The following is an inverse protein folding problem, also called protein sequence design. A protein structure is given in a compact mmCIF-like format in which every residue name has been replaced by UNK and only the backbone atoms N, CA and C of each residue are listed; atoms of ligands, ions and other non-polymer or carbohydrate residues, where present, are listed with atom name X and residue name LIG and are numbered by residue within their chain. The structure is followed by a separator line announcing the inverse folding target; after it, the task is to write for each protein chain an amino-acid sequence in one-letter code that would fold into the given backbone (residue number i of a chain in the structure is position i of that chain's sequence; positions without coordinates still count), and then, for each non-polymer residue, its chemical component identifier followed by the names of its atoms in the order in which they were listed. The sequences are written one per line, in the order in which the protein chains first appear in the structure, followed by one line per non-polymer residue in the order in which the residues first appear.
data_IF_388293755418
#
_entry.id   IF_388293755418
#
_cell.length_a   1.000
_cell.length_b   1.000
_cell.length_c   1.000
_cell.angle_alpha   90.00
_cell.angle_beta   90.00
_cell.angle_gamma   90.00
#
_symmetry.space_group_name_H-M   'P 1'
#
loop_
_entity.id
_entity.type
_entity.pdbx_description
1 polymer ?
#
# COMPACT_ATOMS: atom_id res chain seq x y z
N UNK A 1 4.73 23.07 17.83
CA UNK A 1 5.58 21.70 17.62
C UNK A 1 4.75 20.66 18.23
N UNK A 2 4.95 19.06 18.61
CA UNK A 2 4.37 18.21 18.94
C UNK A 2 3.91 18.20 20.29
N UNK A 3 4.26 18.78 21.16
CA UNK A 3 3.79 18.97 22.86
C UNK A 3 2.46 19.84 22.85
N UNK A 4 2.37 20.71 22.13
CA UNK A 4 1.36 21.73 21.72
C UNK A 4 0.32 20.82 21.06
N UNK A 5 0.63 20.44 19.68
CA UNK A 5 -0.45 19.33 19.40
C UNK A 5 -0.75 17.98 20.75
N UNK A 6 -0.12 17.80 21.39
CA UNK A 6 -0.53 16.46 22.47
C UNK A 6 -1.29 17.49 23.36
N UNK A 7 -1.22 18.56 23.80
CA UNK A 7 -1.94 19.41 24.61
C UNK A 7 -3.28 19.87 23.99
N UNK A 8 -3.42 19.88 22.70
CA UNK A 8 -4.62 20.38 21.62
C UNK A 8 -5.47 18.93 21.81
N UNK A 9 -4.97 17.98 21.59
CA UNK A 9 -5.69 16.84 21.02
C UNK A 9 -5.48 15.74 21.88
N UNK A 10 -5.71 16.21 23.06
CA UNK A 10 -5.76 14.86 24.45
C UNK A 10 -4.47 14.02 24.71
N UNK A 11 -3.32 13.79 23.86
CA UNK A 11 -2.37 13.08 23.61
C UNK A 11 -1.49 13.27 24.73
N UNK A 12 -0.97 11.93 25.62
CA UNK A 12 0.08 12.15 25.88
C UNK A 12 1.57 12.30 25.50
N UNK A 13 2.10 13.27 25.75
CA UNK A 13 3.08 13.28 25.27
C UNK A 13 4.68 12.91 26.12
N UNK A 14 4.35 12.39 27.07
CA UNK A 14 5.30 11.44 27.95
C UNK A 14 5.12 10.45 27.66
N UNK A 15 4.33 9.71 26.78
CA UNK A 15 4.19 8.53 26.59
C UNK A 15 5.26 8.14 25.50
N UNK A 16 4.96 9.63 24.55
CA UNK A 16 6.38 8.68 23.70
C UNK A 16 7.79 9.58 23.79
N UNK A 17 8.14 10.45 24.44
CA UNK A 17 9.17 11.02 24.75
C UNK A 17 9.44 11.13 25.67
N UNK A 18 9.26 10.75 26.99
CA UNK A 18 9.76 10.27 28.14
C UNK A 18 11.34 9.03 28.16
N UNK A 19 12.10 9.73 28.73
CA UNK A 19 13.35 8.74 28.29
C UNK A 19 13.36 7.16 28.78
N UNK A 20 12.42 6.98 29.27
CA UNK A 20 12.37 5.30 30.08
C UNK A 20 10.85 4.81 28.95
N UNK A 21 10.71 5.40 28.11
CA UNK A 21 9.09 5.26 27.57
C UNK A 21 9.81 3.90 26.24
N UNK A 22 8.52 3.17 26.50
CA UNK A 22 8.71 1.97 25.70
C UNK A 22 8.15 2.12 24.31
N UNK A 23 7.49 3.00 24.06
CA UNK A 23 7.00 3.28 22.64
C UNK A 23 8.06 3.62 21.47
N UNK A 24 7.27 3.18 20.42
CA UNK A 24 8.12 3.19 19.37
C UNK A 24 8.06 4.50 18.86
N UNK A 25 9.00 5.01 18.26
CA UNK A 25 9.16 6.58 17.72
C UNK A 25 9.84 6.35 16.09
N UNK A 26 9.45 6.71 14.77
CA UNK A 26 10.10 6.20 13.80
C UNK A 26 10.35 7.43 12.90
N UNK A 27 11.06 7.64 12.59
CA UNK A 27 11.01 9.00 11.39
C UNK A 27 11.75 8.27 9.92
N UNK A 28 10.66 8.86 9.09
CA UNK A 28 10.61 9.13 7.89
C UNK A 28 11.26 9.77 7.46
N UNK A 29 12.47 9.99 6.44
CA UNK A 29 12.85 11.16 5.85
C UNK A 29 13.24 11.51 4.52
N UNK A 30 13.78 12.41 4.04
CA UNK A 30 14.41 12.33 2.77
C UNK A 30 16.38 11.65 2.82
N UNK A 31 17.11 11.42 2.27
CA UNK A 31 18.30 11.25 2.57
C UNK A 31 18.92 12.44 2.86
N UNK A 32 18.61 14.13 2.01
CA UNK A 32 19.26 15.50 2.04
C UNK A 32 18.92 15.79 3.94
N UNK A 33 18.28 14.87 4.95
CA UNK A 33 18.29 15.44 5.90
C UNK A 33 18.81 14.25 6.92
N UNK A 34 19.27 13.27 6.55
CA UNK A 34 20.26 11.99 7.32
C UNK A 34 21.16 12.73 8.31
N UNK A 35 21.94 13.55 7.90
CA UNK A 35 22.79 14.41 9.35
C UNK A 35 21.82 14.49 10.37
N UNK A 36 20.78 15.23 9.73
CA UNK A 36 20.01 15.98 11.17
C UNK A 36 19.22 15.46 11.92
N UNK A 37 18.75 13.83 11.32
CA UNK A 37 18.11 12.89 12.12
C UNK A 37 18.72 12.02 12.59
N UNK A 38 19.92 11.60 12.16
CA UNK A 38 21.00 10.53 13.05
C UNK A 38 21.80 11.59 13.68
N UNK A 39 22.24 12.48 13.95
CA UNK A 39 23.63 12.52 14.32
C UNK A 39 22.95 13.76 15.40
N UNK A 40 22.34 15.30 14.69
CA UNK A 40 21.78 16.24 15.50
C UNK A 40 20.49 16.10 16.64
N UNK A 41 19.77 15.57 16.24
CA UNK A 41 18.05 15.28 16.52
C UNK A 41 18.41 14.33 17.68
N UNK A 42 19.41 12.98 17.71
CA UNK A 42 19.46 12.45 18.86
C UNK A 42 19.98 12.83 19.79
N UNK A 43 21.69 13.52 19.60
CA UNK A 43 22.19 14.68 20.40
C UNK A 43 21.54 15.23 21.34
N UNK A 44 20.74 16.15 20.71
CA UNK A 44 19.52 17.21 21.30
C UNK A 44 18.70 16.29 22.12
N UNK A 45 17.96 15.60 21.86
CA UNK A 45 17.49 14.50 22.43
C UNK A 45 17.74 14.30 23.92
N UNK A 46 19.03 13.51 23.63
CA UNK A 46 20.32 13.09 24.82
C UNK A 46 19.51 13.83 25.54
N UNK A 47 20.57 15.58 25.36
CA UNK A 47 20.94 16.29 26.22
C UNK A 47 19.84 17.13 27.32
N UNK A 48 18.63 16.81 26.66
CA UNK A 48 17.43 17.46 26.85
C UNK A 48 16.66 16.61 27.70
N UNK A 49 17.43 15.14 28.16
CA UNK A 49 16.39 14.08 28.60
C UNK A 49 15.52 13.39 28.25
N UNK A 50 15.27 13.19 26.81
CA UNK A 50 14.19 13.10 25.95
C UNK A 50 14.58 11.98 25.78
N UNK A 51 14.12 10.62 25.12
CA UNK A 51 14.46 9.93 24.59
C UNK A 51 14.95 9.60 23.02
N UNK A 52 15.25 9.05 22.24
CA UNK A 52 16.27 9.10 21.52
C UNK A 52 15.16 8.45 20.43
N UNK A 53 15.14 8.40 18.86
CA UNK A 53 13.97 7.96 17.71
C UNK A 53 14.21 5.96 18.13
N UNK A 54 13.09 5.35 17.99
CA UNK A 54 13.41 3.68 17.27
C UNK A 54 14.46 3.71 16.29
N UNK A 55 14.17 3.75 15.26
CA UNK A 55 15.02 4.16 14.27
C UNK A 55 14.75 5.41 13.06
N UNK A 56 15.00 5.84 11.89
CA UNK A 56 15.14 6.57 11.31
C UNK A 56 15.33 5.98 9.95
N UNK A 57 14.31 6.14 8.87
CA UNK A 57 14.74 5.47 7.49
C UNK A 57 14.68 6.50 6.99
N UNK A 58 15.77 6.58 6.08
CA UNK A 58 15.34 7.71 4.57
C UNK A 58 14.91 7.18 3.55
N UNK A 59 14.67 7.62 2.77
CA UNK A 59 14.17 7.54 1.06
C UNK A 59 14.91 8.36 0.13
N UNK A 60 15.23 7.71 -1.25
CA UNK A 60 15.28 8.86 -1.87
C UNK A 60 14.55 9.93 -2.75
N UNK A 61 15.03 10.43 -3.51
CA UNK A 61 14.11 11.65 -3.98
C UNK A 61 12.78 11.22 -4.79
N UNK A 62 12.10 11.74 -5.19
CA UNK A 62 11.13 11.65 -6.58
C UNK A 62 11.23 12.39 -7.98
N UNK A 63 12.02 12.26 -8.70
CA UNK A 63 11.66 12.69 -9.57
C UNK A 63 10.99 12.36 -10.88
N UNK A 64 10.50 13.10 -11.72
CA UNK A 64 9.52 12.95 -12.94
C UNK A 64 9.80 13.20 -14.16
N UNK A 65 9.31 11.97 -14.71
CA UNK A 65 10.23 11.63 -16.00
C UNK A 65 11.73 11.82 -16.45
N UNK A 66 12.13 11.40 -15.37
CA UNK A 66 13.73 11.42 -15.28
C UNK A 66 14.40 12.84 -14.55
N UNK A 67 13.52 13.60 -14.25
CA UNK A 67 14.16 15.17 -14.35
C UNK A 67 13.31 15.51 -12.33
N UNK A 68 14.34 16.00 -11.99
CA UNK A 68 14.11 16.26 -10.51
C UNK A 68 12.92 17.45 -10.53
N UNK A 69 11.89 17.18 -9.28
CA UNK A 69 11.17 18.02 -9.43
C UNK A 69 11.19 19.54 -8.88
N UNK A 70 11.36 20.62 -9.69
CA UNK A 70 11.39 21.70 -9.67
C UNK A 70 10.06 22.97 -9.81
N UNK A 71 9.61 23.86 -8.98
CA UNK A 71 8.98 24.51 -9.30
C UNK A 71 8.93 25.36 -9.94
N UNK A 72 10.22 26.49 -10.20
CA UNK A 72 10.96 27.54 -11.15
C UNK A 72 10.67 26.97 -12.44
N UNK A 73 10.86 25.05 -12.50
CA UNK A 73 10.87 24.49 -14.15
C UNK A 73 9.82 24.02 -14.44
N UNK A 74 8.58 24.04 -14.12
CA UNK A 74 7.28 23.66 -13.89
C UNK A 74 7.54 22.21 -14.25
N UNK A 75 8.53 20.98 -13.52
CA UNK A 75 8.20 20.03 -13.18
C UNK A 75 7.51 19.24 -12.22
N UNK A 76 7.13 20.28 -11.33
CA UNK A 76 6.47 20.44 -9.92
C UNK A 76 5.40 19.95 -9.78
N UNK A 77 4.76 18.19 -9.47
CA UNK A 77 3.35 18.20 -9.54
C UNK A 77 3.14 18.43 -8.06
N UNK A 78 1.96 19.54 -7.74
CA UNK A 78 1.47 19.41 -6.61
C UNK A 78 0.38 18.43 -6.02
N UNK A 79 0.70 17.91 -5.03
CA UNK A 79 -0.38 16.77 -4.63
C UNK A 79 -1.57 17.01 -4.60
N UNK A 80 -1.85 18.60 -4.53
CA UNK A 80 -3.65 18.55 -4.76
C UNK A 80 -3.47 19.07 -5.94
N UNK A 81 -3.09 19.31 -7.37
CA UNK A 81 -3.64 19.12 -8.40
C UNK A 81 -3.46 17.82 -8.64
N UNK A 82 -2.65 16.55 -8.52
CA UNK A 82 -2.98 15.50 -8.68
C UNK A 82 -4.21 14.87 -7.89
N UNK A 83 -5.05 15.06 -6.63
CA UNK A 83 -6.22 14.98 -5.96
C UNK A 83 -7.20 15.64 -6.72
N UNK A 84 -6.86 16.84 -6.94
CA UNK A 84 -8.62 17.10 -8.19
C UNK A 84 -8.80 16.50 -9.09
N UNK A 85 -7.79 15.37 -9.80
CA UNK A 85 -8.09 14.61 -10.91
C UNK A 85 -8.53 13.28 -10.56
N UNK A 86 -7.02 12.77 -9.80
CA UNK A 86 -7.11 11.18 -9.96
C UNK A 86 -7.08 10.58 -8.19
N UNK A 87 -7.43 9.49 -8.23
CA UNK A 87 -7.43 8.78 -6.79
C UNK A 87 -6.41 8.13 -6.28
N UNK A 88 -6.17 8.95 -4.75
CA UNK A 88 -4.35 9.05 -4.17
C UNK A 88 -3.68 7.54 -3.99
N UNK A 89 -4.91 6.72 -4.27
CA UNK A 89 -5.08 5.22 -4.10
C UNK A 89 -4.38 4.90 -4.90
N UNK A 90 -3.80 4.77 -6.30
CA UNK A 90 -3.39 4.62 -7.84
C UNK A 90 -1.99 5.27 -7.49
N UNK A 91 -1.34 6.53 -7.06
CA UNK A 91 -0.75 7.00 -6.97
C UNK A 91 0.15 6.28 -5.31
N UNK A 92 -0.70 5.83 -4.75
CA UNK A 92 -0.14 5.16 -3.21
C UNK A 92 0.60 3.84 -3.87
N UNK A 93 -0.08 3.32 -4.32
CA UNK A 93 0.00 1.70 -5.70
C UNK A 93 1.38 1.50 -6.09
N UNK A 94 1.24 2.85 -6.92
CA UNK A 94 2.64 2.74 -7.72
C UNK A 94 3.78 3.28 -7.02
N UNK A 95 3.97 3.86 -6.14
CA UNK A 95 4.81 3.97 -5.48
C UNK A 95 5.31 2.79 -4.41
N UNK A 96 4.74 2.27 -3.70
CA UNK A 96 4.65 0.95 -2.80
C UNK A 96 5.11 0.02 -4.14
N UNK A 97 5.00 0.02 -5.00
CA UNK A 97 5.15 -1.49 -5.93
C UNK A 97 6.78 -0.96 -6.71
N UNK A 98 7.24 0.18 -6.52
CA UNK A 98 8.57 0.76 -6.81
C UNK A 98 9.85 0.91 -6.00
N UNK A 99 8.69 1.00 -4.55
CA UNK A 99 9.91 1.50 -3.02
C UNK A 99 10.74 0.61 -2.78
N UNK A 100 11.47 0.68 -2.82
CA UNK A 100 12.48 -0.64 -1.89
C UNK A 100 13.11 -0.03 -0.53
N UNK A 101 13.89 -0.91 0.19
CA UNK A 101 14.55 -0.55 1.53
C UNK A 101 15.75 0.38 1.45
N UNK A 102 16.17 1.00 -0.19
CA UNK A 102 17.30 1.90 -0.44
C UNK A 102 17.04 3.24 -0.05
N UNK A 103 17.98 3.67 -0.76
CA UNK A 103 18.07 5.27 -0.51
C UNK A 103 17.76 6.12 -2.08
N UNK A 104 17.47 5.13 -3.05
CA UNK A 104 17.93 5.27 -4.12
C UNK A 104 16.45 6.44 -5.11
N UNK A 105 16.99 6.82 -5.56
CA UNK A 105 15.50 7.82 -6.12
C UNK A 105 14.71 7.43 -7.21
N UNK A 106 13.94 7.79 -6.70
CA UNK A 106 12.71 6.91 -7.30
C UNK A 106 11.74 7.71 -8.49
N UNK A 107 11.79 7.27 -10.07
CA UNK A 107 10.56 8.08 -11.10
C UNK A 107 9.37 7.95 -10.90
N UNK A 108 8.98 8.91 -11.21
CA UNK A 108 7.25 9.03 -11.70
C UNK A 108 7.22 9.00 -12.61
N UNK A 109 7.20 7.73 -13.75
CA UNK A 109 7.27 8.05 -14.85
C UNK A 109 5.73 8.22 -15.23
N UNK A 110 5.21 9.06 -16.03
CA UNK A 110 3.74 8.89 -16.18
C UNK A 110 3.40 8.11 -16.98
N UNK A 111 3.85 7.23 -17.88
CA UNK A 111 3.32 6.50 -19.12
C UNK A 111 3.32 4.88 -18.19
N UNK A 112 4.34 4.79 -16.91
CA UNK A 112 4.44 3.78 -16.57
C UNK A 112 3.37 3.49 -15.76
N UNK A 113 3.56 4.66 -15.03
CA UNK A 113 2.25 5.08 -14.07
C UNK A 113 0.54 4.91 -14.33
N UNK A 114 0.12 5.39 -15.68
CA UNK A 114 -0.48 4.54 -16.62
C UNK A 114 -0.97 3.30 -16.43
N UNK A 115 0.06 2.47 -17.54
CA UNK A 115 0.33 1.38 -17.63
C UNK A 115 -0.12 0.52 -16.25
N UNK A 116 0.54 0.97 -15.47
CA UNK A 116 0.39 -0.30 -14.11
C UNK A 116 -1.14 0.13 -13.45
N UNK A 117 -1.68 1.30 -13.72
CA UNK A 117 -2.88 1.21 -12.61
C UNK A 117 -3.78 0.40 -13.33
N UNK A 118 -3.93 0.59 -15.21
CA UNK A 118 -4.47 0.00 -15.70
C UNK A 118 -4.05 -1.91 -15.44
N UNK A 119 -3.15 -1.96 -15.94
CA UNK A 119 -2.80 -4.03 -15.63
C UNK A 119 -2.87 -4.03 -14.25
N UNK A 120 -2.24 -3.64 -13.39
CA UNK A 120 -2.45 -4.50 -11.73
C UNK A 120 -3.56 -4.24 -11.46
N UNK A 121 -3.92 -2.81 -11.26
CA UNK A 121 -5.19 -2.63 -10.75
C UNK A 121 -6.88 -2.44 -11.44
N UNK A 122 -6.85 -2.58 -12.39
CA UNK A 122 -7.87 -2.48 -13.45
C UNK A 122 -8.27 -3.78 -13.62
N UNK A 123 -6.89 -4.77 -14.82
CA UNK A 123 -6.96 -5.55 -15.15
C UNK A 123 -6.92 -6.96 -14.76
N UNK A 124 -6.15 -6.79 -13.20
CA UNK A 124 -6.18 -7.38 -12.16
C UNK A 124 -7.16 -7.81 -11.08
N UNK A 125 -7.12 -6.66 -9.95
CA UNK A 125 -7.60 -6.76 -9.15
C UNK A 125 -9.27 -6.11 -9.26
N UNK A 126 -9.73 -5.52 -9.70
CA UNK A 126 -10.81 -4.64 -10.11
C UNK A 126 -11.64 -5.91 -11.12
N UNK A 127 -11.15 -6.79 -12.17
CA UNK A 127 -11.24 -7.39 -13.02
C UNK A 127 -11.53 -9.12 -12.30
N UNK A 128 -11.46 -9.53 -10.88
CA UNK A 128 -11.83 -10.33 -10.20
C UNK A 128 -13.25 -10.00 -10.03
N UNK A 129 -13.48 -8.89 -9.31
CA UNK A 129 -14.70 -8.50 -8.82
C UNK A 129 -15.63 -8.15 -9.88
N UNK A 130 -15.25 -7.83 -11.75
CA UNK A 130 -16.27 -7.37 -12.54
C UNK A 130 -16.82 -8.36 -13.09
N UNK A 131 -15.78 -9.52 -12.87
CA UNK A 131 -16.30 -10.94 -13.65
C UNK A 131 -17.47 -12.15 -12.95
N UNK A 132 -17.09 -11.54 -11.66
CA UNK A 132 -18.14 -12.76 -10.40
C UNK A 132 -19.34 -11.75 -10.01
N UNK A 133 -18.73 -10.24 -9.48
CA UNK A 133 -20.17 -9.78 -8.55
C UNK A 133 -21.28 -9.83 -9.43
N UNK A 134 -21.33 -9.69 -10.64
CA UNK A 134 -22.57 -9.59 -11.72
C UNK A 134 -23.50 -10.78 -11.61
N UNK A 135 -22.89 -12.04 -11.35
CA UNK A 135 -23.51 -12.75 -11.19
C UNK A 135 -24.07 -13.01 -9.55
N UNK A 136 -24.10 -12.51 -8.62
CA UNK A 136 -24.03 -12.69 -7.16
C UNK A 136 -25.07 -11.58 -7.22
N UNK A 137 -24.78 -10.06 -7.77
CA UNK A 137 -26.02 -9.46 -7.97
C UNK A 137 -27.25 -9.47 -8.33
N UNK A 138 -27.33 -10.12 -9.82
CA UNK A 138 -28.22 -10.59 -10.39
C UNK A 138 -29.43 -12.01 -10.52
N UNK A 139 -28.45 -13.30 -9.67
CA UNK A 139 -29.38 -14.30 -9.80
C UNK A 139 -29.45 -14.38 -7.78
N UNK A 140 -28.70 -13.90 -7.01
CA UNK A 140 -28.70 -14.04 -5.49
C UNK A 140 -29.27 -12.63 -4.76
N UNK A 141 -28.97 -12.00 -5.40
CA UNK A 141 -30.02 -10.32 -4.74
C UNK A 141 -28.73 -9.62 -3.75
N UNK A 142 -27.20 -9.94 -4.34
CA UNK A 142 -25.94 -9.78 -3.65
C UNK A 142 -25.71 -10.72 -2.31
N UNK A 143 -26.33 -11.73 -2.36
CA UNK A 143 -26.18 -12.40 -1.31
C UNK A 143 -24.79 -13.71 -1.72
N UNK A 144 -23.92 -13.82 -0.99
CA UNK A 144 -23.01 -15.06 -1.26
C UNK A 144 -23.52 -15.82 -0.22
N UNK A 145 -22.70 -16.90 -1.13
CA UNK A 145 -23.27 -18.63 -0.48
C UNK A 145 -22.52 -19.05 0.47
N UNK A 146 -21.93 -19.98 1.41
CA UNK A 146 -21.49 -20.58 2.03
C UNK A 146 -20.01 -20.51 1.75
N UNK A 147 -19.24 -19.79 2.34
CA UNK A 147 -17.74 -20.32 1.93
C UNK A 147 -17.67 -21.82 2.43
N UNK A 148 -16.65 -22.34 1.18
CA UNK A 148 -16.55 -23.80 1.20
C UNK A 148 -15.08 -23.84 1.86
N UNK A 149 -14.37 -25.18 1.83
CA UNK A 149 -13.12 -25.28 2.58
C UNK A 149 -12.29 -25.27 1.07
N UNK A 150 -11.89 -24.68 0.50
CA UNK A 150 -11.01 -24.71 -1.23
C UNK A 150 -9.76 -24.44 -0.73
N UNK A 151 -8.86 -25.21 -0.94
CA UNK A 151 -7.36 -25.04 -0.85
C UNK A 151 -6.37 -23.99 -1.86
N UNK A 152 -7.40 -22.87 -2.31
CA UNK A 152 -6.97 -21.77 -2.54
C UNK A 152 -7.00 -21.04 -1.46
N UNK A 153 -8.04 -20.92 -1.12
CA UNK A 153 -8.60 -19.95 0.08
C UNK A 153 -7.35 -20.20 1.21
N UNK A 154 -6.88 -21.14 1.73
CA UNK A 154 -5.79 -21.23 2.46
C UNK A 154 -4.31 -20.82 2.21
N UNK A 155 -3.91 -21.06 0.88
CA UNK A 155 -3.10 -20.40 -0.03
C UNK A 155 -3.19 -18.57 0.33
N UNK A 156 -3.96 -17.98 -0.20
CA UNK A 156 -4.59 -16.85 0.61
C UNK A 156 -4.38 -16.18 1.67
N UNK A 157 -4.69 -16.86 2.58
CA UNK A 157 -4.85 -16.73 4.07
C UNK A 157 -3.19 -16.62 4.29
N UNK A 158 -2.25 -17.81 4.42
CA UNK A 158 -1.03 -18.36 4.62
C UNK A 158 -0.05 -17.02 4.23
N UNK A 159 -0.60 -16.53 2.63
CA UNK A 159 0.51 -15.58 1.94
C UNK A 159 0.08 -14.25 2.77
N UNK A 160 -0.43 -13.92 3.66
CA UNK A 160 -1.27 -12.60 4.38
C UNK A 160 0.15 -12.86 5.66
N UNK A 161 0.54 -13.55 6.37
CA UNK A 161 1.67 -13.21 7.02
C UNK A 161 3.14 -12.93 6.29
N UNK A 162 3.27 -13.60 4.91
CA UNK A 162 4.45 -12.86 4.12
C UNK A 162 4.50 -11.45 3.60
N UNK A 163 3.45 -11.00 3.25
CA UNK A 163 2.68 -9.58 2.81
C UNK A 163 2.77 -8.98 4.31
N UNK A 164 2.29 -9.39 5.76
CA UNK A 164 2.93 -8.68 6.60
C UNK A 164 4.05 -8.19 7.23
N UNK A 165 5.01 -9.28 6.90
CA UNK A 165 6.82 -9.24 6.75
C UNK A 165 6.87 -8.13 6.04
N UNK A 166 6.85 -8.44 5.30
CA UNK A 166 6.94 -7.33 3.30
C UNK A 166 6.62 -5.93 4.11
N UNK A 167 5.43 -5.86 4.77
CA UNK A 167 5.25 -4.25 4.99
C UNK A 167 5.89 -3.90 6.57
N UNK A 168 6.09 -4.90 7.47
CA UNK A 168 7.30 -4.78 8.93
C UNK A 168 8.10 -4.23 8.09
N UNK A 169 8.98 -4.61 7.07
CA UNK A 169 9.89 -5.13 6.98
C UNK A 169 10.19 -3.57 5.68
N UNK A 170 9.52 -2.76 5.45
CA UNK A 170 9.45 -1.93 4.28
C UNK A 170 9.55 -2.50 3.20
N UNK A 171 9.51 -3.74 2.33
CA UNK A 171 9.63 -4.31 1.56
C UNK A 171 8.17 -4.07 0.46
N UNK A 172 7.89 -3.20 0.60
CA UNK A 172 6.69 -3.01 -0.34
C UNK A 172 6.75 -2.87 -1.81
N UNK A 173 7.26 -3.17 -2.12
CA UNK A 173 8.03 -3.57 -3.83
C UNK A 173 7.01 -5.16 -3.82
N UNK A 174 7.87 -6.10 -3.02
CA UNK A 174 7.63 -7.47 -2.60
C UNK A 174 6.36 -7.38 -2.29
N UNK A 175 5.38 -7.00 -1.18
CA UNK A 175 4.80 -7.20 -0.81
C UNK A 175 3.28 -6.84 -1.92
N UNK A 176 3.42 -5.61 -2.47
CA UNK A 176 2.80 -6.16 -3.98
C UNK A 176 2.91 -6.49 -5.09
N UNK A 177 4.22 -7.13 -5.26
CA UNK A 177 4.47 -8.44 -6.55
C UNK A 177 3.25 -9.42 -5.71
N UNK A 178 3.90 -9.98 -4.45
CA UNK A 178 3.04 -11.04 -4.12
C UNK A 178 1.63 -10.80 -4.21
N UNK A 179 1.32 -9.65 -3.61
CA UNK A 179 -0.23 -9.39 -4.43
C UNK A 179 -1.25 -9.93 -5.41
N UNK A 180 -0.16 -8.95 -6.46
CA UNK A 180 -0.24 -9.25 -7.85
C UNK A 180 -0.59 -10.85 -7.98
N UNK A 181 0.28 -11.51 -7.61
CA UNK A 181 0.47 -13.03 -7.91
C UNK A 181 -0.91 -13.42 -7.57
N UNK A 182 -1.11 -13.72 -6.37
CA UNK A 182 -2.30 -14.23 -5.61
C UNK A 182 -3.70 -13.09 -6.46
N UNK A 183 -4.03 -12.56 -7.06
CA UNK A 183 -4.64 -11.76 -8.10
C UNK A 183 -4.51 -12.02 -9.28
N UNK A 184 -3.55 -12.36 -9.79
CA UNK A 184 -3.64 -13.78 -11.30
C UNK A 184 -3.83 -14.85 -10.66
N UNK A 185 -3.71 -15.29 -9.46
CA UNK A 185 -4.42 -17.31 -8.72
C UNK A 185 -5.30 -17.10 -8.91
N UNK A 186 -6.28 -15.79 -8.35
CA UNK A 186 -7.29 -15.48 -8.39
C UNK A 186 -8.49 -15.42 -10.03
N UNK A 187 -7.74 -14.82 -11.01
CA UNK A 187 -8.24 -14.50 -12.06
C UNK A 187 -7.90 -15.80 -13.08
N UNK A 188 -7.25 -16.80 -12.69
CA UNK A 188 -7.01 -18.14 -12.73
C UNK A 188 -7.90 -18.97 -12.43
N UNK A 189 -8.30 -18.94 -11.32
CA UNK A 189 -9.59 -19.65 -10.73
C UNK A 189 -11.09 -19.21 -11.38
N UNK A 190 -11.38 -18.20 -11.67
CA UNK A 190 -12.55 -17.40 -12.40
C UNK A 190 -12.34 -18.22 -13.96
N UNK A 191 -11.35 -18.27 -14.41
CA UNK A 191 -11.12 -18.60 -16.13
C UNK A 191 -11.42 -20.07 -15.91
N UNK A 192 -10.76 -21.26 -15.04
CA UNK A 192 -10.81 -22.41 -14.94
C UNK A 192 -11.99 -22.88 -14.37
N UNK A 193 -13.17 -22.02 -13.37
CA UNK A 193 -14.27 -22.34 -13.08
C UNK A 193 -15.28 -21.54 -13.98
N UNK A 194 -15.10 -20.99 -15.17
CA UNK A 194 -16.34 -20.32 -15.74
C UNK A 194 -17.32 -20.26 -15.20
N UNK A 195 -17.85 -19.00 -14.49
CA UNK A 195 -19.10 -18.64 -13.94
C UNK A 195 -19.79 -18.51 -14.84
N UNK A 196 -19.93 -18.07 -16.22
CA UNK A 196 -20.63 -17.37 -17.33
C UNK A 196 -21.00 -18.86 -18.11
N UNK A 197 -20.25 -19.79 -18.08
CA UNK A 197 -20.82 -21.74 -18.30
C UNK A 197 -21.87 -22.16 -17.34
N UNK A 198 -21.73 -21.65 -15.95
CA UNK A 198 -22.10 -22.47 -15.07
C UNK A 198 -23.84 -21.75 -14.82
N UNK A 199 -23.45 -20.53 -15.17
CA UNK A 199 -24.70 -19.92 -14.97
C UNK A 199 -25.89 -20.07 -16.12
N UNK A 200 -25.09 -21.01 -17.57
CA UNK A 200 -26.31 -21.04 -18.12
C UNK A 200 -26.62 -22.80 -18.03
N UNK A 201 -26.10 -23.60 -17.03
CA UNK A 201 -26.98 -24.63 -16.58
C UNK A 201 -27.98 -24.63 -15.57
N UNK A 202 -29.22 -25.28 -15.75
CA UNK A 202 -30.39 -25.00 -14.69
C UNK A 202 -29.85 -26.11 -13.68
N UNK A 203 -30.26 -25.72 -12.51
CA UNK A 203 -29.84 -26.65 -11.13
C UNK A 203 -28.17 -26.41 -10.65
N UNK A 204 -27.49 -25.41 -11.14
CA UNK A 204 -26.29 -25.18 -10.67
C UNK A 204 -26.08 -23.63 -10.02
N UNK A 205 -27.49 -23.25 -9.51
CA UNK A 205 -27.22 -22.56 -8.95
C UNK A 205 -26.52 -21.97 -7.89
N UNK A 206 -26.22 -23.13 -6.48
CA UNK A 206 -25.28 -23.81 -5.83
C UNK A 206 -23.85 -23.46 -6.11
N UNK A 207 -23.56 -23.86 -7.39
CA UNK A 207 -22.11 -24.46 -7.52
C UNK A 207 -21.56 -22.73 -8.29
N UNK A 208 -22.97 -21.82 -8.36
CA UNK A 208 -22.42 -20.80 -9.31
C UNK A 208 -22.19 -19.61 -7.92
N UNK A 209 -22.64 -19.85 -6.80
CA UNK A 209 -22.58 -19.36 -5.80
C UNK A 209 -21.67 -19.62 -4.66
N UNK A 210 -21.45 -20.82 -4.71
CA UNK A 210 -19.78 -21.02 -3.81
C UNK A 210 -18.92 -20.65 -4.44
#
# INVERSE_FOLDING_TARGET
SFKNLCNREGIDFEHFWKADSTAEVYHFIGKDIINFHALFWPSMLHDAGFRTPTAVWAHGFVTVNGKKMSKSRGTFIMARTYLDHLNPEYLRYYFAAKLTGSVDDMDLNLEDFAARVNSDLVGKVVNIASRSAGFITKRFDGQLGQVTEHAKLKEFIEAGKEIEEFYETREFGRAMRRIMELADIANQYVNDEQPWVIAKQEGQDENLQA
#
